data_IF_726181615935
#
_entry.id   IF_726181615935
#
_cell.length_a   1.000
_cell.length_b   1.000
_cell.length_c   1.000
_cell.angle_alpha   90.00
_cell.angle_beta   90.00
_cell.angle_gamma   90.00
#
_symmetry.space_group_name_H-M   'P 1'
#
loop_
_entity.id
_entity.type
_entity.pdbx_description
1 polymer ?
#
# COMPACT_ATOMS: atom_id res chain seq x y z
N UNK A 1 -46.34 49.29 -11.26
CA UNK A 1 -47.42 49.70 -10.51
C UNK A 1 -47.18 50.98 -9.34
N UNK A 2 -46.90 51.66 -9.32
CA UNK A 2 -46.30 53.25 -9.80
C UNK A 2 -45.75 53.56 -8.45
N UNK A 3 -45.06 54.52 -8.42
CA UNK A 3 -45.40 56.42 -9.14
C UNK A 3 -44.35 57.18 -8.61
N UNK A 4 -43.79 57.93 -9.58
CA UNK A 4 -42.87 59.39 -8.92
C UNK A 4 -44.33 60.15 -7.89
N UNK A 5 -43.70 61.64 -7.91
CA UNK A 5 -43.47 62.30 -8.69
C UNK A 5 -42.70 63.57 -7.65
N UNK A 6 -41.48 64.35 -8.87
CA UNK A 6 -41.27 65.59 -8.67
C UNK A 6 -41.03 66.66 -7.68
N UNK A 7 -40.51 67.26 -7.48
CA UNK A 7 -40.73 69.30 -7.89
C UNK A 7 -39.51 69.94 -7.50
N UNK A 8 -38.83 70.74 -8.61
CA UNK A 8 -39.24 71.89 -8.85
C UNK A 8 -39.36 72.95 -7.77
N UNK A 9 -38.49 74.19 -7.73
CA UNK A 9 -39.27 75.21 -8.29
C UNK A 9 -37.29 76.30 -7.64
N UNK A 10 -36.30 77.21 -8.58
CA UNK A 10 -36.73 78.42 -8.78
C UNK A 10 -36.59 79.32 -7.75
N UNK A 11 -35.55 80.54 -8.14
CA UNK A 11 -34.92 81.38 -8.67
C UNK A 11 -34.94 82.87 -8.31
N UNK A 12 -33.91 83.10 -8.32
CA UNK A 12 -33.97 85.27 -8.61
C UNK A 12 -32.46 85.70 -8.62
N UNK A 13 -32.11 86.28 -9.37
CA UNK A 13 -31.55 87.29 -9.76
C UNK A 13 -31.29 88.48 -8.89
N UNK A 14 -30.59 88.96 -8.52
CA UNK A 14 -30.04 90.57 -8.20
C UNK A 14 -28.67 91.08 -8.45
N UNK A 15 -28.63 92.21 -9.74
CA UNK A 15 -27.52 92.63 -10.11
C UNK A 15 -27.34 93.71 -9.26
N UNK A 16 -26.37 94.50 -9.30
CA UNK A 16 -25.47 96.10 -8.75
C UNK A 16 -24.53 95.88 -8.76
N UNK A 17 -23.54 96.27 -9.43
CA UNK A 17 -23.34 97.65 -10.31
C UNK A 17 -22.47 98.79 -9.46
N UNK A 18 -21.18 99.20 -9.90
CA UNK A 18 -20.21 100.20 -9.01
C UNK A 18 -19.15 99.27 -9.28
N UNK A 19 -18.30 99.53 -9.86
CA UNK A 19 -17.72 101.24 -10.01
C UNK A 19 -15.46 100.91 -10.45
N UNK A 20 -15.32 101.91 -11.15
CA UNK A 20 -13.93 101.55 -12.30
C UNK A 20 -13.10 102.33 -11.48
N UNK A 21 -12.82 102.21 -10.25
CA UNK A 21 -11.42 102.83 -9.63
C UNK A 21 -10.46 101.95 -9.21
N UNK A 22 -11.19 100.53 -9.88
CA UNK A 22 -10.65 99.37 -8.87
C UNK A 22 -9.56 98.73 -9.90
N UNK A 23 -9.39 99.04 -11.26
CA UNK A 23 -8.52 98.48 -12.31
C UNK A 23 -6.81 98.73 -12.36
N UNK A 24 -6.58 99.58 -11.82
CA UNK A 24 -5.06 100.11 -12.14
C UNK A 24 -4.01 98.98 -10.89
N UNK A 25 -4.84 98.80 -9.85
CA UNK A 25 -4.12 98.52 -8.59
C UNK A 25 -3.93 97.01 -8.90
N UNK A 26 -5.23 96.38 -9.26
CA UNK A 26 -4.96 94.49 -9.65
C UNK A 26 -4.16 94.27 -10.80
N UNK A 27 -3.62 95.39 -11.59
CA UNK A 27 -2.92 94.99 -13.21
C UNK A 27 -1.04 94.49 -12.73
N UNK A 28 -0.71 95.62 -11.64
CA UNK A 28 -0.15 95.69 -10.91
C UNK A 28 0.50 94.32 -10.16
N UNK A 29 -0.30 93.92 -9.02
CA UNK A 29 -0.11 92.99 -8.17
C UNK A 29 -0.57 91.73 -9.14
N UNK A 30 -1.17 91.49 -10.04
CA UNK A 30 -0.76 90.28 -11.15
C UNK A 30 0.33 90.10 -12.18
N UNK A 31 0.88 91.08 -11.89
CA UNK A 31 2.78 90.92 -13.37
C UNK A 31 3.70 90.39 -11.68
N UNK A 32 3.61 91.01 -10.91
CA UNK A 32 3.97 90.72 -9.89
C UNK A 32 3.70 89.15 -9.02
N UNK A 33 3.18 88.55 -9.22
CA UNK A 33 2.71 86.98 -9.53
C UNK A 33 3.47 86.30 -10.57
N UNK A 34 3.70 86.57 -11.38
CA UNK A 34 3.99 86.27 -12.74
C UNK A 34 5.83 86.42 -12.54
N UNK A 35 6.06 87.08 -11.82
CA UNK A 35 7.89 86.83 -11.89
C UNK A 35 8.63 85.72 -11.08
N UNK A 36 7.33 85.12 -10.15
CA UNK A 36 7.60 83.79 -8.95
C UNK A 36 7.74 82.73 -9.66
N UNK A 37 7.87 81.84 -10.95
CA UNK A 37 7.69 81.11 -11.08
C UNK A 37 9.40 80.51 -11.46
N UNK A 38 10.15 80.65 -10.13
CA UNK A 38 11.42 79.44 -10.47
C UNK A 38 10.92 78.22 -11.19
N UNK A 39 12.07 78.01 -12.26
CA UNK A 39 11.63 76.68 -12.68
C UNK A 39 12.52 75.86 -12.13
N UNK A 40 12.42 75.50 -11.11
CA UNK A 40 13.14 74.42 -10.39
C UNK A 40 12.63 73.01 -10.98
N UNK A 41 13.43 72.41 -12.25
CA UNK A 41 13.63 71.28 -12.59
C UNK A 41 13.38 69.70 -11.26
N UNK A 42 12.02 69.87 -10.83
CA UNK A 42 11.89 68.61 -10.34
C UNK A 42 12.36 67.53 -10.87
N UNK A 43 13.64 67.14 -10.62
CA UNK A 43 14.35 65.74 -11.24
C UNK A 43 13.16 64.79 -10.66
N UNK A 44 12.62 64.62 -11.48
CA UNK A 44 11.86 63.05 -11.64
C UNK A 44 12.90 62.36 -11.12
N UNK A 45 12.66 62.23 -9.63
CA UNK A 45 13.60 60.88 -9.30
C UNK A 45 12.64 59.58 -9.83
N UNK A 46 13.14 58.98 -10.65
CA UNK A 46 12.21 57.45 -10.71
C UNK A 46 11.91 57.13 -9.13
N UNK A 47 10.57 56.42 -9.15
CA UNK A 47 10.41 56.11 -8.18
C UNK A 47 11.18 54.60 -7.57
N UNK A 48 11.79 54.95 -6.14
CA UNK A 48 12.53 53.75 -5.59
C UNK A 48 11.82 52.66 -6.08
N UNK A 49 12.88 51.26 -6.74
CA UNK A 49 12.16 50.10 -7.08
C UNK A 49 11.77 49.61 -5.97
N UNK A 50 10.70 48.57 -6.18
CA UNK A 50 9.73 48.41 -5.37
C UNK A 50 10.34 47.10 -4.51
N UNK A 51 10.40 46.99 -3.29
CA UNK A 51 10.96 45.76 -2.68
C UNK A 51 10.40 44.84 -2.73
N UNK A 52 11.22 44.15 -3.45
CA UNK A 52 10.53 42.06 -3.46
C UNK A 52 11.71 41.30 -2.44
N UNK A 53 11.08 40.24 -2.11
CA UNK A 53 12.09 38.83 -1.03
C UNK A 53 12.10 37.89 -2.54
N UNK A 54 12.93 37.64 -2.62
CA UNK A 54 13.98 36.45 -3.32
C UNK A 54 14.51 35.55 -2.05
N UNK A 55 14.45 33.98 -2.67
CA UNK A 55 15.02 33.25 -2.31
C UNK A 55 15.79 32.40 -3.49
N UNK A 56 17.21 31.77 -3.47
CA UNK A 56 17.76 30.96 -4.35
C UNK A 56 17.08 29.49 -4.32
N UNK A 57 17.54 28.88 -5.71
CA UNK A 57 16.73 27.89 -5.88
C UNK A 57 18.08 26.85 -5.10
N UNK A 58 17.05 25.90 -4.35
CA UNK A 58 17.84 24.78 -3.41
C UNK A 58 17.64 23.60 -4.33
N UNK A 59 18.62 23.09 -4.64
CA UNK A 59 18.95 21.67 -4.91
C UNK A 59 19.13 20.88 -3.63
N UNK A 60 18.27 20.06 -3.65
CA UNK A 60 18.41 18.51 -2.73
C UNK A 60 18.36 17.33 -3.49
N UNK A 61 18.84 16.44 -3.14
CA UNK A 61 18.79 15.07 -3.77
C UNK A 61 17.39 14.68 -3.03
N UNK A 62 16.03 14.18 -3.75
CA UNK A 62 15.47 13.80 -3.58
C UNK A 62 14.51 12.47 -3.87
N UNK A 63 14.04 11.58 -3.52
CA UNK A 63 13.25 10.53 -4.14
C UNK A 63 11.94 10.88 -4.39
N UNK A 64 11.34 10.46 -5.26
CA UNK A 64 9.54 10.51 -4.91
C UNK A 64 9.11 9.14 -4.37
N UNK A 65 7.90 9.62 -4.01
CA UNK A 65 6.89 8.56 -3.28
C UNK A 65 5.58 8.15 -4.32
N UNK A 66 5.59 7.20 -4.24
CA UNK A 66 4.15 6.66 -5.08
C UNK A 66 3.33 6.19 -3.40
N UNK A 67 1.62 6.93 -3.69
CA UNK A 67 1.43 6.39 -2.34
C UNK A 67 0.09 5.74 -2.68
N UNK A 68 -0.37 4.47 -2.52
CA UNK A 68 -1.13 3.24 -2.78
C UNK A 68 -2.12 3.12 -1.58
N UNK A 69 -3.26 2.62 -2.07
CA UNK A 69 -4.33 2.20 -0.82
C UNK A 69 -4.07 0.81 -1.01
N UNK A 70 -3.95 -0.38 -0.12
CA UNK A 70 -3.72 -1.60 0.33
C UNK A 70 -4.57 -2.34 1.38
N UNK A 71 -4.99 -3.30 1.20
CA UNK A 71 -4.94 -4.46 2.53
C UNK A 71 -4.30 -5.12 3.14
N UNK A 72 -4.61 -5.66 4.57
CA UNK A 72 -3.66 -6.61 4.96
C UNK A 72 -3.77 -7.67 4.95
N UNK A 73 -3.15 -8.81 4.49
CA UNK A 73 -4.22 -10.22 4.30
C UNK A 73 -2.84 -11.49 5.08
N UNK A 74 -3.46 -12.40 5.93
CA UNK A 74 -2.41 -13.08 6.24
C UNK A 74 -1.77 -14.31 5.20
N UNK A 75 -0.19 -14.22 5.26
CA UNK A 75 0.33 -15.26 4.70
C UNK A 75 -0.21 -16.09 4.33
N UNK A 76 -0.71 -17.24 5.40
CA UNK A 76 -1.76 -18.10 5.44
C UNK A 76 -2.73 -18.48 6.25
N UNK A 77 -3.89 -18.94 5.17
CA UNK A 77 -5.64 -18.88 5.42
C UNK A 77 -5.76 -20.20 5.45
N UNK A 78 -6.10 -20.54 6.12
CA UNK A 78 -6.85 -22.52 6.10
C UNK A 78 -8.33 -22.62 7.00
N UNK A 79 -9.11 -22.94 6.00
CA UNK A 79 -10.57 -23.23 6.26
C UNK A 79 -10.36 -24.81 7.17
N UNK A 80 -10.45 -25.02 8.50
CA UNK A 80 -10.75 -26.13 8.72
C UNK A 80 -12.07 -26.61 8.66
N UNK A 81 -11.91 -27.91 8.04
CA UNK A 81 -12.64 -29.08 7.83
C UNK A 81 -12.49 -30.18 7.85
N UNK A 82 -13.50 -31.54 8.41
CA UNK A 82 -13.45 -32.36 9.20
C UNK A 82 -13.18 -33.56 7.70
N UNK A 83 -12.17 -34.29 8.22
CA UNK A 83 -12.06 -35.38 6.87
C UNK A 83 -12.67 -36.49 7.66
N UNK A 84 -13.43 -36.59 8.09
CA UNK A 84 -14.13 -38.04 8.91
C UNK A 84 -15.74 -37.22 9.36
N UNK A 85 -16.61 -38.25 9.26
CA UNK A 85 -17.88 -37.86 10.06
C UNK A 85 -18.52 -38.50 11.51
N UNK A 86 -19.55 -37.56 12.28
CA UNK A 86 -19.50 -37.94 13.34
C UNK A 86 -19.84 -36.38 14.26
N UNK A 87 -20.19 -36.90 15.17
CA UNK A 87 -20.59 -35.86 16.16
C UNK A 87 -19.18 -35.14 16.93
N UNK A 88 -19.53 -34.05 16.93
CA UNK A 88 -18.45 -33.07 17.51
C UNK A 88 -18.19 -33.35 19.21
N UNK A 89 -17.52 -34.11 19.81
CA UNK A 89 -17.40 -34.33 21.06
C UNK A 89 -17.09 -33.04 21.99
N UNK A 90 -15.97 -32.42 21.67
CA UNK A 90 -15.51 -31.45 22.50
C UNK A 90 -14.61 -30.38 21.41
N UNK A 91 -14.93 -29.00 21.78
CA UNK A 91 -13.65 -27.97 21.37
C UNK A 91 -12.61 -27.88 22.13
N UNK A 92 -11.69 -28.56 21.82
CA UNK A 92 -10.22 -28.19 22.71
C UNK A 92 -9.48 -26.42 22.69
N UNK A 93 -9.91 -25.34 22.22
CA UNK A 93 -9.09 -24.12 22.23
C UNK A 93 -10.62 -23.11 22.50
N UNK A 94 -9.88 -22.17 22.97
CA UNK A 94 -10.26 -20.56 23.56
C UNK A 94 -10.61 -20.25 21.59
N UNK A 95 -11.48 -19.54 21.54
CA UNK A 95 -12.05 -18.86 20.18
C UNK A 95 -11.04 -17.75 20.14
N UNK A 96 -10.54 -17.43 19.07
CA UNK A 96 -9.64 -15.97 19.19
C UNK A 96 -8.28 -16.02 19.28
N UNK A 97 -7.74 -17.72 20.18
CA UNK A 97 -6.49 -17.73 20.83
C UNK A 97 -5.51 -18.09 19.73
N UNK A 98 -4.30 -17.76 19.96
CA UNK A 98 -2.73 -18.70 19.09
C UNK A 98 -2.70 -20.06 19.67
N UNK A 99 -2.68 -20.73 18.42
CA UNK A 99 -2.62 -22.18 18.61
C UNK A 99 -1.46 -22.12 17.81
N UNK A 100 -0.94 -23.79 17.97
CA UNK A 100 0.25 -23.95 17.45
C UNK A 100 -0.18 -25.34 16.43
N UNK A 101 0.63 -25.28 15.48
CA UNK A 101 0.88 -26.69 14.24
C UNK A 101 0.87 -28.19 15.08
N UNK A 102 -0.16 -28.49 14.58
CA UNK A 102 -0.39 -30.16 16.06
C UNK A 102 -1.36 -29.99 16.82
N UNK A 103 -1.49 -29.07 17.77
CA UNK A 103 -2.55 -28.88 18.47
C UNK A 103 -3.98 -29.36 18.02
N UNK A 104 -5.08 -29.98 18.91
CA UNK A 104 -5.99 -30.88 19.09
C UNK A 104 -7.06 -29.29 18.86
N UNK A 105 -7.80 -28.90 17.86
CA UNK A 105 -8.86 -27.67 18.19
C UNK A 105 -9.93 -28.37 17.90
N UNK A 106 -10.56 -29.66 17.33
CA UNK A 106 -11.46 -30.23 17.78
C UNK A 106 -11.58 -32.09 18.14
N UNK A 107 -12.44 -32.65 18.93
CA UNK A 107 -12.42 -34.06 18.55
C UNK A 107 -13.97 -34.38 18.39
N UNK A 108 -13.96 -35.62 17.15
CA UNK A 108 -15.12 -36.22 16.64
C UNK A 108 -15.16 -37.35 17.74
N UNK A 109 -16.41 -37.89 18.15
CA UNK A 109 -16.81 -39.06 18.81
C UNK A 109 -15.99 -40.10 17.87
N UNK A 110 -15.01 -41.14 18.62
CA UNK A 110 -14.41 -41.44 17.64
C UNK A 110 -14.46 -43.53 18.38
N UNK A 111 -15.41 -43.27 19.12
CA UNK A 111 -15.72 -44.71 19.20
C UNK A 111 -15.98 -45.75 18.31
N UNK A 112 -16.19 -45.24 16.63
CA UNK A 112 -17.30 -46.12 15.71
C UNK A 112 -15.34 -46.74 15.14
N UNK A 113 -14.76 -45.35 15.24
CA UNK A 113 -13.00 -45.58 14.44
C UNK A 113 -12.63 -46.43 15.03
N UNK A 114 -12.51 -46.28 16.43
CA UNK A 114 -11.85 -46.98 17.59
C UNK A 114 -12.14 -48.86 17.28
N UNK A 115 -13.52 -48.62 17.29
CA UNK A 115 -13.94 -49.97 17.11
C UNK A 115 -13.30 -50.91 15.67
N UNK A 116 -13.41 -49.95 14.29
CA UNK A 116 -12.68 -50.19 13.33
C UNK A 116 -11.39 -50.45 13.61
N UNK A 117 -10.84 -50.04 13.84
CA UNK A 117 -9.23 -50.59 13.89
C UNK A 117 -9.13 -51.46 14.76
N UNK A 118 -10.04 -51.38 16.30
CA UNK A 118 -9.54 -53.02 16.18
C UNK A 118 -10.23 -54.41 15.57
N UNK A 119 -11.13 -54.14 15.00
CA UNK A 119 -11.46 -55.50 14.07
C UNK A 119 -10.19 -55.25 12.89
N UNK A 120 -9.78 -54.41 12.59
CA UNK A 120 -8.58 -54.08 11.13
C UNK A 120 -7.63 -55.30 11.70
N UNK A 121 -7.24 -54.73 13.08
CA UNK A 121 -6.03 -55.01 13.60
C UNK A 121 -6.49 -56.38 14.41
N UNK A 122 -7.33 -56.76 14.56
CA UNK A 122 -7.13 -58.70 14.67
C UNK A 122 -7.29 -59.05 13.42
N UNK A 123 -7.66 -59.26 12.30
CA UNK A 123 -7.66 -59.60 10.75
C UNK A 123 -6.57 -59.46 10.63
N UNK A 124 -5.59 -58.22 10.62
CA UNK A 124 -4.17 -58.29 10.69
C UNK A 124 -3.31 -59.50 11.43
N UNK A 125 -3.77 -60.06 12.51
CA UNK A 125 -3.31 -60.73 13.25
C UNK A 125 -3.22 -61.88 12.92
N UNK A 126 -4.86 -62.40 12.30
CA UNK A 126 -5.16 -63.44 12.10
C UNK A 126 -4.33 -63.78 10.37
N UNK A 127 -4.01 -63.05 9.31
CA UNK A 127 -3.58 -62.66 9.04
C UNK A 127 -1.63 -63.05 8.86
N UNK A 128 -1.37 -63.00 9.56
CA UNK A 128 -0.30 -62.80 9.90
C UNK A 128 -0.19 -64.41 10.88
N UNK A 129 -0.97 -64.83 11.60
CA UNK A 129 -0.77 -66.23 11.64
C UNK A 129 -0.82 -67.56 10.40
N UNK A 130 -1.50 -66.79 9.63
CA UNK A 130 -1.79 -67.70 8.47
C UNK A 130 -0.73 -67.61 7.77
N UNK A 131 0.35 -66.96 7.58
CA UNK A 131 1.16 -67.04 6.43
C UNK A 131 2.58 -66.95 7.47
N UNK A 132 2.94 -67.03 8.45
CA UNK A 132 3.10 -67.58 9.61
C UNK A 132 3.47 -69.13 9.36
N UNK A 133 2.14 -69.78 9.42
CA UNK A 133 1.86 -70.97 9.01
C UNK A 133 2.60 -71.78 7.98
N UNK A 134 1.91 -71.34 6.63
CA UNK A 134 2.05 -71.43 5.49
C UNK A 134 3.25 -71.10 4.86
N UNK A 135 4.30 -70.31 5.28
CA UNK A 135 5.83 -70.43 5.56
C UNK A 135 6.74 -71.10 6.32
N UNK A 136 5.96 -71.63 7.33
CA UNK A 136 6.77 -72.86 7.71
C UNK A 136 6.41 -74.23 7.24
N UNK A 137 5.00 -74.51 6.56
CA UNK A 137 4.82 -75.72 5.91
C UNK A 137 5.98 -75.37 4.47
N UNK A 138 5.81 -74.51 3.60
CA UNK A 138 6.15 -74.30 2.67
C UNK A 138 8.06 -74.50 2.93
N UNK A 139 8.70 -73.72 3.70
CA UNK A 139 10.13 -74.28 4.47
C UNK A 139 10.19 -75.72 4.87
N UNK A 140 9.60 -76.80 5.10
CA UNK A 140 9.51 -78.04 5.55
C UNK A 140 9.00 -78.72 3.94
N UNK A 141 8.76 -78.15 3.48
CA UNK A 141 8.62 -79.02 2.02
C UNK A 141 9.84 -78.57 0.84
N UNK A 142 10.34 -77.25 1.02
CA UNK A 142 11.48 -77.26 0.05
C UNK A 142 12.60 -78.01 0.74
N UNK A 143 12.70 -78.54 1.61
CA UNK A 143 13.62 -79.75 2.67
C UNK A 143 13.59 -81.23 1.99
N UNK A 144 12.13 -81.38 1.91
CA UNK A 144 11.95 -82.60 1.10
C UNK A 144 12.03 -82.56 -0.35
N UNK A 145 11.99 -81.50 -0.69
CA UNK A 145 12.04 -81.65 -2.70
C UNK A 145 13.51 -81.85 -2.69
N UNK A 146 14.52 -81.79 -1.94
CA UNK A 146 15.77 -82.05 -2.56
C UNK A 146 16.15 -83.63 -2.14
N UNK A 147 15.51 -84.29 -1.42
CA UNK A 147 15.63 -85.57 -0.69
C UNK A 147 14.41 -86.60 -1.89
N UNK A 148 13.33 -85.40 -2.73
CA UNK A 148 13.23 -86.76 -3.40
C UNK A 148 11.54 -87.06 -2.87
N UNK A 149 11.24 -86.77 -1.65
CA UNK A 149 10.11 -87.45 -0.31
C UNK A 149 8.59 -86.49 -0.95
N UNK A 150 8.54 -85.34 -2.17
CA UNK A 150 7.33 -84.97 -2.46
C UNK A 150 7.43 -84.88 -3.75
N UNK A 151 6.04 -85.09 -3.83
CA UNK A 151 6.29 -84.60 -5.74
C UNK A 151 6.25 -82.97 -5.91
N UNK A 152 6.78 -82.53 -6.95
CA UNK A 152 7.00 -81.11 -7.77
C UNK A 152 5.96 -80.31 -7.59
N UNK A 153 4.46 -80.79 -7.39
CA UNK A 153 3.20 -80.29 -7.73
C UNK A 153 3.15 -79.93 -6.24
N UNK A 154 3.29 -80.78 -4.95
CA UNK A 154 3.26 -80.66 -3.52
C UNK A 154 3.77 -79.12 -3.09
N UNK A 155 5.04 -79.41 -3.93
CA UNK A 155 6.11 -77.97 -3.53
C UNK A 155 5.29 -76.96 -4.19
N UNK A 156 5.07 -76.52 -5.65
CA UNK A 156 4.79 -75.76 -6.21
C UNK A 156 3.63 -75.21 -5.66
N UNK A 157 2.47 -75.84 -4.91
CA UNK A 157 1.42 -75.80 -4.45
C UNK A 157 1.88 -74.93 -2.98
N UNK A 158 2.74 -75.66 -2.07
CA UNK A 158 2.97 -75.06 -0.59
C UNK A 158 3.61 -73.87 -0.92
N UNK A 159 4.53 -73.50 -1.76
CA UNK A 159 5.37 -72.49 -2.24
C UNK A 159 4.12 -70.91 -2.60
N UNK A 160 2.94 -71.51 -3.46
CA UNK A 160 2.33 -70.91 -4.17
C UNK A 160 1.12 -69.86 -2.75
N UNK A 161 0.75 -71.08 -1.79
CA UNK A 161 0.20 -71.22 -0.97
C UNK A 161 0.67 -70.10 0.44
N UNK A 162 2.07 -70.29 0.72
CA UNK A 162 2.81 -69.38 1.00
C UNK A 162 2.81 -67.38 0.95
N UNK A 163 3.22 -67.75 -1.06
CA UNK A 163 2.98 -66.40 -1.30
C UNK A 163 1.30 -65.69 -1.30
N UNK A 164 0.68 -66.40 -1.42
CA UNK A 164 -0.95 -66.06 -1.49
C UNK A 164 -1.14 -65.53 0.26
N UNK A 165 -0.49 -65.95 1.04
CA UNK A 165 -1.12 -65.62 2.58
C UNK A 165 -0.02 -64.34 3.03
N UNK A 166 1.18 -64.51 2.87
CA UNK A 166 2.16 -63.07 2.34
C UNK A 166 1.35 -61.53 1.82
N UNK A 167 0.34 -62.46 0.59
CA UNK A 167 -0.17 -61.55 -0.06
C UNK A 167 -1.32 -60.57 0.71
N UNK A 168 -2.18 -61.72 1.63
CA UNK A 168 -3.10 -61.47 2.62
C UNK A 168 -2.86 -60.65 4.00
N UNK A 169 -1.15 -60.51 4.46
CA UNK A 169 -1.13 -59.78 5.18
C UNK A 169 -0.85 -58.52 4.40
N UNK A 170 0.06 -57.95 3.24
CA UNK A 170 -0.37 -57.36 2.87
C UNK A 170 -1.77 -56.16 2.89
N UNK A 171 -2.95 -56.97 2.69
CA UNK A 171 -4.17 -56.31 2.13
C UNK A 171 -4.39 -56.02 3.50
N UNK A 172 -4.49 -56.63 4.79
CA UNK A 172 -4.71 -56.68 6.17
C UNK A 172 -4.30 -55.42 6.15
N UNK A 173 -3.03 -55.50 6.41
CA UNK A 173 -2.07 -54.64 6.80
C UNK A 173 -2.45 -53.08 6.09
N UNK A 174 -2.89 -52.84 5.01
CA UNK A 174 -3.58 -51.82 4.61
C UNK A 174 -4.77 -51.41 5.23
N UNK A 175 -6.25 -52.29 5.24
CA UNK A 175 -6.71 -51.86 6.18
C UNK A 175 -6.65 -51.53 7.56
N UNK A 176 -5.90 -52.53 8.18
CA UNK A 176 -5.71 -51.48 9.23
C UNK A 176 -4.75 -50.48 9.26
N UNK A 177 -4.59 -49.78 8.45
CA UNK A 177 -3.72 -48.31 8.20
C UNK A 177 -4.38 -47.55 7.57
N UNK A 178 -5.49 -48.07 7.04
CA UNK A 178 -6.67 -47.41 6.88
C UNK A 178 -7.57 -47.16 8.04
N UNK A 179 -8.06 -47.67 8.69
CA UNK A 179 -8.68 -47.88 9.95
C UNK A 179 -8.09 -46.56 11.02
N UNK A 180 -6.95 -46.81 10.88
CA UNK A 180 -6.18 -46.16 11.85
C UNK A 180 -6.37 -44.39 11.67
N UNK A 181 -5.54 -44.45 10.01
CA UNK A 181 -5.87 -43.00 9.58
C UNK A 181 -7.30 -42.56 9.85
N UNK A 182 -8.37 -43.08 9.82
CA UNK A 182 -9.72 -43.06 10.01
C UNK A 182 -9.78 -42.09 11.24
N UNK A 183 -9.35 -42.91 12.35
CA UNK A 183 -9.02 -42.47 13.91
C UNK A 183 -8.22 -41.53 14.55
N UNK A 184 -7.48 -41.13 13.71
CA UNK A 184 -6.31 -40.16 13.70
C UNK A 184 -7.05 -38.84 13.38
N UNK A 185 -8.29 -39.18 11.88
CA UNK A 185 -8.66 -38.15 11.71
C UNK A 185 -9.74 -37.35 12.74
N UNK A 186 -10.17 -38.29 13.51
CA UNK A 186 -11.49 -37.70 14.49
C UNK A 186 -10.84 -36.61 15.03
N UNK A 187 -9.59 -36.83 16.07
CA UNK A 187 -9.02 -35.63 16.15
C UNK A 187 -8.18 -34.43 15.22
N UNK A 188 -9.09 -33.51 15.00
CA UNK A 188 -9.16 -32.51 14.07
C UNK A 188 -7.72 -31.17 14.98
N UNK A 189 -6.60 -31.55 13.84
CA UNK A 189 -5.17 -30.43 14.54
C UNK A 189 -5.26 -29.65 13.84
N UNK A 190 -4.22 -28.55 13.95
CA UNK A 190 -4.33 -27.41 13.49
C UNK A 190 -3.09 -27.69 12.17
N UNK A 191 -3.02 -27.35 11.17
CA UNK A 191 -2.26 -27.42 10.55
C UNK A 191 -0.74 -26.55 10.26
N UNK A 192 -1.43 -24.95 10.69
CA UNK A 192 -0.38 -24.06 11.33
C UNK A 192 -0.25 -23.64 12.14
N UNK A 193 0.83 -22.84 12.76
CA UNK A 193 0.96 -21.77 13.86
C UNK A 193 -0.29 -20.82 13.41
N UNK A 194 -0.63 -20.32 14.28
CA UNK A 194 -1.72 -18.90 13.97
C UNK A 194 -2.82 -18.48 15.09
N UNK A 195 -3.49 -17.76 14.56
CA UNK A 195 -4.84 -17.48 15.26
C UNK A 195 -6.28 -18.14 15.03
N UNK A 196 -6.89 -18.93 16.02
CA UNK A 196 -8.01 -19.55 15.38
C UNK A 196 -9.45 -18.61 15.69
N UNK A 197 -9.91 -19.12 14.37
CA UNK A 197 -11.56 -17.72 14.72
C UNK A 197 -12.35 -18.68 15.73
N UNK A 198 -13.59 -18.31 15.67
CA UNK A 198 -14.68 -19.00 16.21
C UNK A 198 -15.25 -19.81 15.87
N UNK A 199 -16.20 -21.08 16.81
CA UNK A 199 -16.21 -22.14 16.40
C UNK A 199 -17.40 -22.49 15.81
N UNK A 200 -17.31 -22.56 14.32
CA UNK A 200 -18.66 -22.58 13.23
C UNK A 200 -19.50 -23.60 13.94
N UNK A 201 -18.73 -24.58 14.52
CA UNK A 201 -19.89 -25.90 14.39
C UNK A 201 -19.38 -26.30 16.25
N UNK A 202 -20.11 -26.13 16.62
CA UNK A 202 -20.01 -26.53 18.37
C UNK A 202 -20.60 -28.32 19.12
N UNK A 203 -20.11 -28.44 20.28
CA UNK A 203 -20.21 -30.00 20.50
C UNK A 203 -21.77 -30.41 20.55
N UNK A 204 -21.77 -31.68 20.26
CA UNK A 204 -22.97 -32.32 20.15
C UNK A 204 -23.58 -32.06 18.71
N UNK A 205 -22.80 -31.18 18.26
CA UNK A 205 -23.47 -31.37 16.26
C UNK A 205 -23.02 -32.42 15.71
N UNK A 206 -23.52 -32.77 14.52
CA UNK A 206 -23.47 -33.78 13.30
C UNK A 206 -22.26 -33.21 12.46
N UNK A 207 -21.03 -33.09 12.07
CA UNK A 207 -20.93 -33.09 11.04
C UNK A 207 -20.27 -34.47 9.47
N UNK A 208 -20.29 -33.58 8.62
CA UNK A 208 -19.84 -34.81 7.44
C UNK A 208 -18.62 -34.65 6.92
N UNK A 209 -17.89 -35.48 6.21
CA UNK A 209 -16.68 -35.41 5.43
C UNK A 209 -16.86 -35.34 4.03
N UNK A 210 -15.91 -34.69 2.84
CA UNK A 210 -16.28 -35.26 1.84
C UNK A 210 -16.28 -33.18 1.34
N UNK A 211 -16.85 -33.07 0.19
CA UNK A 211 -16.75 -32.02 -0.83
C UNK A 211 -18.10 -30.62 -0.17
N UNK A 212 -18.79 -31.06 0.61
CA UNK A 212 -19.81 -30.35 1.65
C UNK A 212 -19.45 -30.00 2.70
N UNK A 213 -18.36 -30.68 3.42
CA UNK A 213 -18.37 -30.52 4.63
C UNK A 213 -18.08 -28.93 5.10
N UNK A 214 -18.76 -29.09 6.04
CA UNK A 214 -18.88 -27.74 6.76
C UNK A 214 -17.58 -27.03 7.69
N UNK A 215 -17.18 -25.91 7.11
CA UNK A 215 -15.81 -25.22 7.87
C UNK A 215 -16.45 -25.47 9.41
N UNK A 216 -14.96 -26.00 10.16
CA UNK A 216 -15.09 -26.09 11.59
C UNK A 216 -14.47 -24.68 12.39
N UNK A 217 -13.64 -24.18 11.54
CA UNK A 217 -13.21 -22.48 12.58
C UNK A 217 -12.21 -21.99 10.86
N UNK A 218 -11.87 -21.03 11.17
CA UNK A 218 -10.41 -20.56 10.30
C UNK A 218 -9.59 -20.07 10.60
N UNK A 219 -7.98 -20.42 10.52
CA UNK A 219 -6.94 -20.48 10.97
C UNK A 219 -6.30 -19.46 9.77
N UNK A 220 -5.56 -18.66 10.66
CA UNK A 220 -4.90 -17.59 10.09
C UNK A 220 -3.05 -17.01 10.70
N UNK A 221 -2.33 -17.16 9.61
CA UNK A 221 -1.22 -16.93 9.92
C UNK A 221 -0.95 -15.71 10.55
N UNK A 222 0.13 -15.32 11.46
CA UNK A 222 0.52 -14.29 12.24
C UNK A 222 1.81 -13.17 12.29
N UNK A 223 2.64 -14.42 12.02
CA UNK A 223 3.78 -13.86 12.19
C UNK A 223 4.56 -12.74 10.75
N UNK A 224 3.96 -13.15 9.92
CA UNK A 224 3.88 -12.42 8.87
C UNK A 224 2.51 -12.06 8.03
N UNK A 225 2.85 -10.67 7.44
CA UNK A 225 1.28 -10.65 6.23
C UNK A 225 2.09 -9.96 5.62
N UNK A 226 0.82 -9.73 4.48
CA UNK A 226 0.65 -9.46 3.45
C UNK A 226 0.31 -7.69 3.03
N UNK A 227 0.55 -7.28 2.33
CA UNK A 227 -0.03 -5.89 1.71
C UNK A 227 -0.18 -6.04 0.20
N UNK A 228 -1.22 -6.07 0.15
CA UNK A 228 -1.97 -6.44 -1.19
C UNK A 228 -2.36 -4.77 -1.74
N UNK A 229 -1.71 -4.41 -2.93
CA UNK A 229 -2.31 -2.89 -3.31
C UNK A 229 -2.25 -3.00 -4.42
N UNK A 230 -2.83 -1.96 -5.36
CA UNK A 230 -2.84 -1.96 -6.82
C UNK A 230 -2.60 -0.93 -7.37
N UNK A 231 -1.49 -1.08 -8.19
CA UNK A 231 -0.52 -0.08 -9.30
C UNK A 231 -1.06 0.83 -10.50
N UNK A 232 -1.26 1.57 -10.76
CA UNK A 232 -1.85 2.35 -12.22
C UNK A 232 -0.89 2.02 -13.31
N UNK A 233 -1.41 1.84 -14.68
CA UNK A 233 -0.73 1.16 -15.63
C UNK A 233 0.63 2.03 -15.74
N UNK A 234 0.59 3.37 -15.66
CA UNK A 234 1.66 4.17 -16.18
C UNK A 234 2.49 4.51 -15.02
N UNK A 235 2.47 4.42 -13.64
CA UNK A 235 3.00 3.63 -12.48
C UNK A 235 3.86 2.83 -13.06
N UNK A 236 3.55 1.93 -13.53
CA UNK A 236 3.84 0.40 -13.07
C UNK A 236 4.68 0.47 -14.55
N UNK A 237 4.53 0.88 -15.67
CA UNK A 237 5.65 1.38 -16.82
C UNK A 237 6.98 1.98 -16.94
N UNK A 238 6.64 3.15 -16.15
CA UNK A 238 7.93 4.11 -15.31
C UNK A 238 8.53 3.20 -14.33
N UNK A 239 8.08 1.88 -13.74
CA UNK A 239 9.14 1.29 -12.85
C UNK A 239 9.80 0.09 -13.82
N UNK A 240 9.05 -0.36 -15.02
CA UNK A 240 9.59 -1.25 -15.76
C UNK A 240 10.97 -0.23 -16.15
N UNK A 241 10.38 0.45 -16.95
CA UNK A 241 11.51 1.68 -17.45
C UNK A 241 12.97 2.18 -16.77
N UNK A 242 12.65 1.98 -15.33
CA UNK A 242 13.44 2.39 -14.60
C UNK A 242 14.66 1.08 -14.02
N UNK A 243 14.15 -0.30 -14.60
CA UNK A 243 14.92 -1.46 -14.15
C UNK A 243 14.50 -1.99 -13.23
N UNK A 244 13.54 -1.78 -12.12
CA UNK A 244 13.04 -1.98 -11.16
C UNK A 244 12.16 -2.92 -11.24
N UNK A 245 12.18 -3.99 -12.64
CA UNK A 245 10.68 -4.88 -12.51
C UNK A 245 11.39 -5.95 -11.73
N UNK A 246 12.35 -6.60 -11.07
CA UNK A 246 12.80 -7.93 -10.31
C UNK A 246 13.00 -7.32 -9.13
N UNK A 247 13.09 -5.68 -9.12
CA UNK A 247 13.90 -5.95 -7.60
C UNK A 247 12.94 -5.92 -6.43
N UNK A 248 13.60 -6.26 -5.22
CA UNK A 248 12.74 -6.13 -3.84
C UNK A 248 13.19 -4.63 -3.71
N UNK A 249 11.74 -3.87 -3.84
CA UNK A 249 11.49 -2.64 -3.61
C UNK A 249 11.26 -2.52 -2.36
N UNK A 250 11.74 -1.73 -1.25
CA UNK A 250 11.38 -1.77 0.17
C UNK A 250 9.83 -0.54 0.10
N UNK A 251 9.23 -0.87 0.87
CA UNK A 251 7.86 0.04 1.17
C UNK A 251 7.60 0.45 2.45
N UNK A 252 7.05 1.62 2.47
CA UNK A 252 6.99 1.98 3.52
C UNK A 252 5.00 1.73 3.79
N UNK A 253 4.45 1.47 5.18
CA UNK A 253 3.28 0.92 5.00
C UNK A 253 2.57 1.80 6.44
N UNK A 254 2.04 2.43 6.55
CA UNK A 254 0.96 2.98 7.58
C UNK A 254 -0.51 2.54 7.54
N UNK A 255 -0.64 2.40 8.77
CA UNK A 255 -2.22 2.13 9.42
C UNK A 255 -3.55 2.87 9.30
N UNK A 256 -4.65 2.83 9.53
CA UNK A 256 -5.52 4.23 9.26
C UNK A 256 -5.36 4.43 10.73
N UNK A 257 -5.23 6.16 11.10
CA UNK A 257 -4.82 6.77 12.35
C UNK A 257 -3.85 6.41 12.91
N UNK A 258 -2.52 6.49 11.96
CA UNK A 258 -1.03 6.45 12.13
C UNK A 258 -0.76 7.52 11.50
N UNK A 259 0.22 8.38 12.08
CA UNK A 259 0.91 9.50 11.28
C UNK A 259 2.07 8.91 10.43
N UNK A 260 2.03 8.96 8.60
CA UNK A 260 2.92 9.02 8.01
C UNK A 260 2.92 7.42 8.13
N UNK A 261 4.20 6.68 7.86
CA UNK A 261 4.36 5.58 7.32
C UNK A 261 5.73 4.85 8.05
N UNK A 262 5.21 4.16 9.47
CA UNK A 262 6.34 3.96 10.11
C UNK A 262 6.59 2.78 9.92
N UNK A 263 5.87 1.53 9.13
CA UNK A 263 6.73 0.25 9.30
C UNK A 263 6.81 0.00 7.80
N UNK A 264 8.21 -0.81 7.92
CA UNK A 264 8.78 -1.25 6.73
C UNK A 264 8.31 -2.57 5.88
N UNK A 265 8.00 -3.02 4.84
CA UNK A 265 8.31 -3.82 4.24
C UNK A 265 9.25 -4.02 3.19
N UNK A 266 9.28 -5.32 2.43
CA UNK A 266 9.52 -5.40 1.04
C UNK A 266 8.45 -6.09 -0.07
N UNK A 267 8.25 -5.44 -1.05
CA UNK A 267 7.27 -6.01 -2.27
C UNK A 267 8.21 -7.53 -2.76
N UNK A 268 7.36 -8.38 -2.78
CA UNK A 268 7.91 -10.02 -2.67
C UNK A 268 7.01 -10.15 -3.98
N UNK A 269 6.12 -9.37 -4.76
CA UNK A 269 5.25 -9.96 -5.87
C UNK A 269 4.69 -8.87 -6.38
N UNK A 270 4.58 -9.11 -7.77
CA UNK A 270 3.90 -8.70 -9.07
C UNK A 270 3.37 -9.41 -9.80
N UNK A 271 1.89 -9.38 -9.70
CA UNK A 271 0.90 -9.94 -11.22
C UNK A 271 1.37 -10.29 -12.55
N UNK A 272 1.23 -10.74 -12.47
CA UNK A 272 1.39 -11.44 -14.61
C UNK A 272 0.70 -10.76 -15.26
N UNK A 273 -0.45 -10.21 -14.92
CA UNK A 273 -1.75 -9.73 -15.85
C UNK A 273 -2.08 -8.24 -14.89
N UNK A 274 -2.48 -7.12 -16.19
CA UNK A 274 -3.01 -6.44 -16.20
C UNK A 274 -4.57 -6.39 -15.43
N UNK A 275 -5.75 -6.17 -14.39
CA UNK A 275 -6.94 -5.90 -14.22
C UNK A 275 -7.46 -5.13 -15.35
N UNK A 276 -7.74 -5.90 -16.42
CA UNK A 276 -8.55 -5.01 -17.76
C UNK A 276 -9.32 -4.05 -17.20
N UNK A 277 -9.94 -4.84 -16.21
CA UNK A 277 -11.43 -3.10 -15.56
C UNK A 277 -10.94 -1.92 -15.10
N UNK A 278 -9.86 -1.74 -14.50
CA UNK A 278 -9.48 -0.69 -13.65
C UNK A 278 -8.04 -0.43 -14.33
N UNK A 279 -7.43 -0.91 -14.96
CA UNK A 279 -6.20 -0.36 -15.37
C UNK A 279 -4.91 -0.49 -14.20
N UNK A 280 -4.83 -1.78 -13.51
CA UNK A 280 -3.64 -1.84 -12.35
C UNK A 280 -3.48 -3.02 -12.48
N UNK A 281 -2.19 -3.30 -11.76
CA UNK A 281 -1.46 -3.73 -11.86
C UNK A 281 -1.66 -4.81 -10.05
N UNK A 282 -1.88 -5.74 -9.44
CA UNK A 282 -1.74 -5.98 -8.15
C UNK A 282 -0.06 -6.43 -7.69
N UNK A 283 0.26 -5.65 -6.83
CA UNK A 283 1.52 -6.22 -6.03
C UNK A 283 1.11 -6.13 -4.75
N UNK A 284 2.37 -7.07 -3.71
CA UNK A 284 2.34 -7.59 -2.79
C UNK A 284 3.54 -7.20 -2.00
N UNK A 285 3.28 -6.38 -0.77
CA UNK A 285 5.02 -6.52 0.05
C UNK A 285 4.42 -7.30 1.24
N UNK A 286 5.28 -7.65 1.46
CA UNK A 286 5.71 -8.54 2.62
C UNK A 286 6.25 -7.82 4.13
N UNK A 287 5.32 -7.93 5.09
CA UNK A 287 5.90 -7.38 6.64
C UNK A 287 5.84 -7.79 7.92
N UNK A 288 6.77 -7.84 8.26
CA UNK A 288 7.05 -8.65 9.78
C UNK A 288 6.04 -7.92 10.99
N UNK A 289 5.50 -9.05 11.55
CA UNK A 289 4.17 -8.94 12.42
C UNK A 289 4.55 -9.46 13.75
N UNK A 290 5.70 -9.17 14.60
CA UNK A 290 6.36 -9.77 15.37
C UNK A 290 5.37 -9.20 16.99
N UNK A 291 4.84 -8.27 16.73
CA UNK A 291 3.70 -7.37 17.66
C UNK A 291 2.62 -7.27 16.98
N UNK A 292 2.37 -7.90 16.55
CA UNK A 292 0.91 -8.72 16.25
C UNK A 292 0.10 -7.39 15.87
N UNK A 293 0.61 -6.24 15.77
CA UNK A 293 -0.44 -5.14 15.19
C UNK A 293 -0.92 -5.37 14.14
N UNK A 294 -0.42 -5.70 12.92
CA UNK A 294 -1.26 -6.20 11.98
C UNK A 294 -2.43 -7.73 11.76
N UNK A 295 -3.55 -6.82 11.73
CA UNK A 295 -4.58 -8.30 11.90
C UNK A 295 -5.17 -8.03 10.65
N UNK A 296 -5.38 -9.69 9.73
CA UNK A 296 -5.71 -9.43 8.31
C UNK A 296 -7.30 -8.72 8.17
N UNK A 297 -6.94 -8.09 7.58
CA UNK A 297 -8.25 -7.21 6.86
C UNK A 297 -8.25 -6.13 7.44
N UNK A 298 -7.34 -5.58 7.35
CA UNK A 298 -7.29 -3.92 7.75
C UNK A 298 -6.89 -3.35 6.60
N UNK A 299 -7.32 -2.05 6.37
CA UNK A 299 -6.52 -1.18 5.65
C UNK A 299 -5.46 -0.56 5.81
N UNK A 300 -4.41 -0.12 4.83
CA UNK A 300 -3.09 -0.38 4.91
C UNK A 300 -3.14 1.01 3.72
N UNK A 301 -2.24 2.10 4.16
CA UNK A 301 -1.53 3.04 2.82
C UNK A 301 0.02 2.25 2.79
N UNK A 302 0.23 2.73 1.90
CA UNK A 302 1.45 1.99 1.22
C UNK A 302 2.48 3.26 0.49
N UNK A 303 3.68 3.15 0.70
CA UNK A 303 4.39 3.98 -0.04
C UNK A 303 5.79 3.76 -0.55
N UNK A 304 5.59 3.21 -1.78
CA UNK A 304 6.63 2.99 -2.90
C UNK A 304 7.78 4.00 -3.38
N UNK A 305 9.12 3.95 -3.77
CA UNK A 305 10.27 4.87 -4.41
C UNK A 305 9.30 4.85 -5.64
N UNK A 306 8.58 6.13 -6.22
CA UNK A 306 8.39 6.49 -7.60
C UNK A 306 9.49 7.04 -8.44
N UNK A 307 10.53 6.98 -7.78
CA UNK A 307 11.69 7.62 -8.69
C UNK A 307 13.42 7.12 -8.01
N UNK A 308 14.01 7.08 -9.26
CA UNK A 308 15.42 6.69 -8.35
C UNK A 308 15.72 8.32 -7.46
N UNK A 309 16.97 8.33 -6.66
CA UNK A 309 17.31 9.61 -5.90
C UNK A 309 17.67 10.77 -7.07
N UNK A 310 17.24 11.96 -7.31
CA UNK A 310 17.40 12.88 -7.92
C UNK A 310 17.86 14.05 -7.78
N UNK A 311 18.75 14.89 -8.26
CA UNK A 311 19.31 16.23 -7.40
C UNK A 311 17.56 17.09 -8.39
N UNK A 312 16.56 17.12 -7.47
CA UNK A 312 15.89 18.31 -7.60
C UNK A 312 16.25 19.93 -7.48
N UNK A 313 15.72 20.87 -8.40
CA UNK A 313 15.39 22.05 -7.95
C UNK A 313 14.15 22.26 -7.34
N UNK A 314 14.16 23.05 -6.55
CA UNK A 314 12.96 23.18 -5.38
C UNK A 314 13.32 24.96 -5.49
N UNK A 315 11.86 25.32 -5.36
CA UNK A 315 11.37 26.67 -5.02
C UNK A 315 10.38 26.83 -4.11
N UNK A 316 9.78 27.76 -3.42
CA UNK A 316 8.11 27.72 -2.91
C UNK A 316 7.71 27.81 -3.76
N UNK A 317 6.44 27.04 -3.43
CA UNK A 317 5.38 26.35 -4.04
C UNK A 317 4.43 28.35 -4.63
N UNK A 318 4.69 29.12 -3.44
CA UNK A 318 3.96 30.56 -3.75
C UNK A 318 4.51 31.19 -5.08
N UNK A 319 5.74 30.93 -5.17
CA UNK A 319 6.39 31.69 -6.01
C UNK A 319 6.10 31.57 -7.47
N UNK A 320 5.41 30.54 -7.69
CA UNK A 320 4.68 29.96 -9.16
C UNK A 320 3.62 30.60 -9.91
N UNK A 321 3.55 31.29 -10.87
CA UNK A 321 2.42 31.89 -11.10
C UNK A 321 2.15 31.70 -12.68
N UNK A 322 0.51 31.44 -12.84
CA UNK A 322 -0.02 30.94 -14.10
C UNK A 322 -0.02 32.19 -15.01
N UNK A 323 -0.08 31.81 -16.66
CA UNK A 323 -0.75 32.83 -17.58
C UNK A 323 -1.30 31.78 -18.24
N UNK A 324 -2.36 31.57 -18.46
CA UNK A 324 -3.24 30.92 -19.21
C UNK A 324 -2.82 29.08 -18.82
N UNK A 325 -1.89 28.75 -19.78
CA UNK A 325 -1.72 26.99 -19.81
C UNK A 325 -0.04 27.13 -19.04
N UNK A 326 0.57 28.26 -19.55
CA UNK A 326 1.65 28.05 -18.49
C UNK A 326 2.41 28.67 -17.00
N UNK A 327 3.15 28.24 -16.93
CA UNK A 327 3.31 28.46 -15.42
C UNK A 327 4.73 28.98 -15.71
N UNK A 328 5.33 30.30 -14.86
CA UNK A 328 6.05 30.81 -14.90
C UNK A 328 6.49 31.44 -13.19
N UNK A 329 7.64 32.13 -13.40
CA UNK A 329 8.18 32.87 -11.97
C UNK A 329 9.35 33.99 -12.51
N UNK A 330 9.29 34.69 -11.25
CA UNK A 330 10.14 35.98 -12.05
C UNK A 330 11.75 35.84 -11.47
N UNK A 331 12.31 35.87 -11.80
CA UNK A 331 13.93 35.69 -11.41
C UNK A 331 14.51 37.23 -11.19
N UNK A 332 15.46 37.35 -10.22
CA UNK A 332 15.98 39.02 -10.43
C UNK A 332 18.00 38.66 -10.67
N UNK A 333 18.15 38.90 -12.28
CA UNK A 333 18.88 38.86 -13.07
C UNK A 333 20.09 39.92 -11.83
N UNK A 334 21.48 39.87 -12.36
CA UNK A 334 22.78 39.79 -11.96
C UNK A 334 22.60 41.72 -12.10
N UNK A 335 21.50 42.37 -12.74
CA UNK A 335 21.75 43.85 -12.44
C UNK A 335 20.56 44.08 -11.76
N UNK A 336 20.00 43.39 -11.38
CA UNK A 336 18.64 43.50 -9.82
C UNK A 336 17.44 44.03 -11.14
N UNK A 337 17.45 43.32 -11.68
CA UNK A 337 16.23 43.31 -12.68
C UNK A 337 15.00 42.12 -12.91
N UNK A 338 14.22 42.47 -12.45
CA UNK A 338 12.95 41.11 -12.33
C UNK A 338 12.08 40.51 -13.95
N UNK A 339 13.24 39.54 -13.99
CA UNK A 339 12.68 39.06 -15.28
C UNK A 339 11.78 37.41 -15.28
N UNK A 340 11.31 37.93 -16.66
CA UNK A 340 10.22 36.39 -16.45
C UNK A 340 10.69 35.25 -16.63
N UNK A 341 10.66 33.92 -16.07
CA UNK A 341 11.02 32.83 -16.51
C UNK A 341 10.33 31.54 -16.95
N UNK A 342 9.93 31.31 -18.00
CA UNK A 342 8.92 30.13 -17.71
C UNK A 342 9.34 29.18 -17.37
N UNK A 343 8.68 28.09 -16.72
CA UNK A 343 9.12 26.71 -15.98
C UNK A 343 8.19 25.63 -16.58
N UNK A 344 8.98 24.18 -16.22
CA UNK A 344 8.18 23.23 -16.10
C UNK A 344 8.04 22.79 -14.76
N UNK A 345 6.75 22.50 -14.09
CA UNK A 345 7.04 22.04 -13.02
C UNK A 345 6.72 20.63 -12.59
N UNK A 346 6.72 20.15 -11.17
CA UNK A 346 6.92 19.19 -11.30
C UNK A 346 5.86 18.88 -9.64
N UNK A 347 5.65 17.92 -9.13
CA UNK A 347 5.29 17.50 -7.71
C UNK A 347 5.49 18.61 -6.70
N UNK A 348 4.85 18.91 -5.70
CA UNK A 348 5.48 19.26 -4.50
C UNK A 348 5.76 18.37 -3.37
N UNK A 349 7.09 19.03 -2.65
CA UNK A 349 7.55 18.01 -2.13
C UNK A 349 8.48 18.64 -0.81
N UNK A 350 8.24 18.35 0.70
CA UNK A 350 8.32 19.22 1.29
C UNK A 350 7.89 20.60 1.71
N UNK A 351 6.62 21.09 1.34
CA UNK A 351 6.43 22.45 0.98
C UNK A 351 6.79 23.15 -0.37
N UNK A 352 7.72 22.65 -0.98
CA UNK A 352 8.33 23.12 -2.10
C UNK A 352 7.99 22.87 -3.32
N UNK A 353 7.88 23.57 -4.57
CA UNK A 353 7.91 23.38 -5.49
C UNK A 353 9.05 22.77 -6.23
N UNK A 354 9.03 21.14 -7.07
CA UNK A 354 10.32 20.64 -7.93
C UNK A 354 9.92 21.44 -9.12
N UNK A 355 10.79 21.82 -9.70
CA UNK A 355 11.19 22.45 -11.11
C UNK A 355 12.13 21.84 -11.84
N UNK A 356 11.04 21.39 -12.90
CA UNK A 356 11.98 20.64 -14.04
C UNK A 356 12.47 20.51 -15.07
N UNK A 357 12.40 21.95 -15.69
CA UNK A 357 12.89 22.67 -16.50
C UNK A 357 12.78 24.14 -16.40
N UNK A 358 13.93 24.99 -16.83
CA UNK A 358 13.61 26.58 -16.54
C UNK A 358 14.38 27.37 -15.98
N UNK A 359 14.78 26.45 -14.77
CA UNK A 359 15.51 26.95 -13.65
C UNK A 359 17.50 26.73 -14.11
N UNK A 360 18.04 27.58 -13.12
CA UNK A 360 19.35 27.20 -13.34
C UNK A 360 19.94 27.03 -11.88
N UNK A 361 20.89 26.23 -11.45
CA UNK A 361 21.67 26.64 -9.63
C UNK A 361 21.94 28.02 -10.19
N UNK A 362 21.96 28.67 -8.62
CA UNK A 362 22.32 30.19 -8.22
C UNK A 362 21.12 30.97 -8.51
N UNK A 363 19.85 30.83 -9.32
CA UNK A 363 19.10 31.98 -10.05
C UNK A 363 18.54 32.18 -8.62
N UNK A 364 18.06 33.87 -8.62
CA UNK A 364 17.18 34.31 -7.15
C UNK A 364 16.08 34.35 -7.68
N UNK A 365 15.16 33.80 -7.33
CA UNK A 365 13.51 33.45 -7.19
C UNK A 365 12.70 34.35 -6.69
N UNK A 366 11.74 35.03 -7.12
CA UNK A 366 10.95 36.59 -6.45
C UNK A 366 9.96 35.51 -5.55
N UNK A 367 10.02 34.97 -4.10
CA UNK A 367 8.75 34.29 -3.26
C UNK A 367 7.72 35.16 -2.62
N UNK A 368 8.05 36.61 -2.83
CA UNK A 368 6.94 37.72 -2.30
C UNK A 368 6.98 39.08 -2.81
N UNK A 369 6.26 39.70 -3.03
CA UNK A 369 5.96 41.17 -3.83
C UNK A 369 6.20 40.90 -4.98
N UNK A 370 5.54 39.35 -5.94
CA UNK A 370 5.20 39.65 -7.47
C UNK A 370 4.52 40.38 -7.86
N UNK A 371 3.34 40.89 -6.95
CA UNK A 371 2.12 41.46 -7.62
C UNK A 371 2.26 43.11 -7.76
N UNK A 372 3.78 43.74 -7.35
CA UNK A 372 4.73 44.77 -8.01
C UNK A 372 5.69 44.68 -8.96
N UNK A 373 5.65 43.76 -9.77
CA UNK A 373 6.71 43.69 -10.93
C UNK A 373 5.42 43.75 -12.32
N UNK A 374 5.39 45.00 -12.44
CA UNK A 374 4.17 44.69 -13.69
C UNK A 374 4.76 44.94 -15.39
N UNK A 375 6.27 45.07 -15.28
CA UNK A 375 6.82 44.15 -16.56
C UNK A 375 7.66 43.61 -16.16
N UNK A 376 8.38 42.45 -17.52
CA UNK A 376 9.48 41.64 -17.36
C UNK A 376 10.52 43.36 -17.52
N UNK A 377 11.74 43.02 -16.86
CA UNK A 377 12.79 43.76 -17.35
C UNK A 377 13.04 45.01 -15.94
N UNK A 378 12.44 45.17 -15.26
CA UNK A 378 11.60 46.05 -14.00
C UNK A 378 12.99 46.36 -13.06
N UNK A 379 13.69 47.40 -12.57
CA UNK A 379 14.13 47.32 -11.32
C UNK A 379 13.93 46.90 -10.15
N UNK A 380 14.31 46.17 -9.25
CA UNK A 380 13.96 45.57 -8.18
C UNK A 380 14.61 45.57 -6.75
N UNK A 381 14.30 46.05 -5.50
CA UNK A 381 15.18 46.09 -4.42
C UNK A 381 15.14 44.57 -3.81
N UNK A 382 15.50 43.73 -4.25
CA UNK A 382 15.59 42.45 -3.80
C UNK A 382 15.75 41.94 -2.13
N UNK A 383 15.65 41.75 -1.70
CA UNK A 383 15.96 41.42 -0.72
C UNK A 383 16.02 39.90 -0.15
N UNK A 384 17.35 39.41 -0.18
CA UNK A 384 17.38 37.60 0.37
C UNK A 384 16.50 36.97 1.44
N UNK A 385 15.82 36.15 1.36
CA UNK A 385 15.23 35.11 2.55
C UNK A 385 15.59 33.79 2.64
N UNK A 386 15.21 33.16 3.72
CA UNK A 386 15.75 31.62 3.78
C UNK A 386 14.40 30.55 2.86
N UNK A 387 15.15 30.06 2.25
CA UNK A 387 13.84 28.92 1.55
C UNK A 387 13.23 28.27 2.92
N UNK A 388 11.72 28.31 3.11
CA UNK A 388 11.31 27.64 4.29
C UNK A 388 10.80 26.47 3.69
N UNK A 389 11.24 25.52 3.93
CA UNK A 389 11.26 24.08 3.86
C UNK A 389 10.86 22.72 5.57
N UNK A 390 9.35 22.25 5.35
CA UNK A 390 9.70 21.64 6.50
C UNK A 390 10.47 20.46 5.83
N UNK A 391 11.61 20.27 6.49
CA UNK A 391 12.53 19.48 6.52
C UNK A 391 12.43 17.96 6.77
N UNK A 392 11.41 17.94 7.25
CA UNK A 392 10.55 16.12 7.70
C UNK A 392 9.99 15.43 7.15
N UNK A 393 9.42 16.76 5.90
CA UNK A 393 8.43 15.88 4.59
C UNK A 393 9.58 15.60 3.34
N UNK A 394 10.67 15.99 3.25
CA UNK A 394 11.50 15.64 2.06
C UNK A 394 12.60 14.44 1.93
N UNK A 395 12.45 13.51 3.28
CA UNK A 395 12.68 12.64 3.47
C UNK A 395 11.93 10.87 3.27
#
# INVERSE_FOLDING_TARGET
MPSQPNSLFHSRRRQSGIGISTRLSAVALLVALLAGCDNSVAQNAAPPPPAVSTADVVIKPISQWDAFNGRIEAVQSVQLRPRVSGYIDKVNYTEGDEVKKGQVLFTIDDRTYRAAREQAQAELVRARNQAALARSESGRTEKLIGSQAISTEVWEQRRSSAAQAQSNVLAAQAQFDLAQLNLDFTRVIAPIDGRASRAMITAGNLVTAGDSASVLTTLVSLDKVYVYFDVDEATFLRYQNDGRRTAKLPVKVGLVGEDGYPHQGIVDFTDNQLNAGTGTIRMRALLENAERRFTPGLFARVQMPGSAEFNAMLINDKSVMTDQDRKFVYIVDKDGKAQRRDIEVGRVAGGLRIVQKGLAAGDRVIVDGMQKVFMPGMPVAAKNVAINADASALN
#
